data_IF_189563775361
#
_entry.id   IF_189563775361
#
_cell.length_a   1.000
_cell.length_b   1.000
_cell.length_c   1.000
_cell.angle_alpha   90.00
_cell.angle_beta   90.00
_cell.angle_gamma   90.00
#
_symmetry.space_group_name_H-M   'P 1'
#
loop_
_entity.id
_entity.type
_entity.pdbx_description
1 polymer ?
#
# COMPACT_ATOMS: atom_id res chain seq x y z
N UNK A 1 18.22 -3.32 -7.14
CA UNK A 1 19.58 -4.66 -6.63
C UNK A 1 18.95 -5.40 -5.73
N UNK A 2 19.17 -6.73 -4.90
CA UNK A 2 18.86 -6.77 -4.32
C UNK A 2 20.20 -7.63 -3.75
N UNK A 3 20.18 -7.51 -2.41
CA UNK A 3 20.89 -8.20 -1.26
C UNK A 3 21.34 -9.59 -1.31
N UNK A 4 22.49 -10.08 -0.99
CA UNK A 4 23.01 -11.31 -0.93
C UNK A 4 22.78 -11.21 1.06
N UNK A 5 22.47 -12.42 1.42
CA UNK A 5 21.80 -12.20 2.74
C UNK A 5 23.61 -12.23 4.01
N UNK A 6 24.51 -12.26 2.87
CA UNK A 6 26.22 -11.81 4.32
C UNK A 6 26.15 -10.46 4.03
N UNK A 7 25.59 -9.76 2.67
CA UNK A 7 25.93 -8.31 2.93
C UNK A 7 24.65 -7.42 3.34
N UNK A 8 23.56 -7.89 4.41
CA UNK A 8 22.61 -7.30 5.02
C UNK A 8 23.15 -7.34 6.44
N UNK A 9 23.60 -5.86 7.21
CA UNK A 9 23.18 -5.51 8.11
C UNK A 9 22.47 -5.13 9.07
N UNK A 10 21.67 -4.00 8.41
CA UNK A 10 20.34 -3.37 8.62
C UNK A 10 19.18 -3.69 8.34
N UNK A 11 17.86 -3.81 8.99
CA UNK A 11 16.87 -4.03 8.53
C UNK A 11 15.52 -2.53 9.24
N UNK A 12 14.60 -2.18 8.50
CA UNK A 12 13.48 -1.40 9.12
C UNK A 12 13.03 -1.90 10.51
N UNK A 13 12.68 -1.39 11.62
CA UNK A 13 12.42 -2.01 12.54
C UNK A 13 10.85 -1.63 12.98
N UNK A 14 9.56 -2.24 12.38
CA UNK A 14 8.06 -2.63 12.26
C UNK A 14 7.56 -2.15 13.77
N UNK A 15 8.70 -2.05 14.83
CA UNK A 15 8.06 -2.14 16.40
C UNK A 15 8.09 -0.27 16.58
N UNK A 16 8.48 0.28 16.11
CA UNK A 16 8.56 1.81 15.85
C UNK A 16 8.09 2.10 14.91
N UNK A 17 7.95 1.92 13.88
CA UNK A 17 7.22 2.89 12.44
C UNK A 17 5.57 2.72 13.00
N UNK A 18 5.15 3.88 12.43
CA UNK A 18 3.97 4.20 12.24
C UNK A 18 3.04 4.75 10.93
N UNK A 19 2.08 4.53 10.65
CA UNK A 19 1.68 4.77 9.68
C UNK A 19 1.53 6.35 9.27
N UNK A 20 2.56 6.34 8.08
CA UNK A 20 2.47 8.11 7.35
C UNK A 20 3.98 7.90 7.79
N UNK A 21 4.85 7.49 8.64
CA UNK A 21 6.24 7.70 8.50
C UNK A 21 6.14 7.42 7.46
N UNK A 22 7.68 8.48 6.81
CA UNK A 22 8.17 8.71 5.32
C UNK A 22 9.58 7.42 5.73
N UNK A 23 9.62 6.45 4.88
CA UNK A 23 11.18 5.83 4.31
C UNK A 23 11.80 6.14 3.28
N UNK A 24 13.00 6.97 3.88
CA UNK A 24 13.98 7.02 2.97
C UNK A 24 14.98 5.93 3.10
N UNK A 25 15.41 5.59 1.60
CA UNK A 25 16.23 4.05 1.79
C UNK A 25 17.41 4.38 0.30
N UNK A 26 18.38 3.27 0.47
CA UNK A 26 19.09 3.27 -1.06
C UNK A 26 18.34 1.71 -1.43
N UNK A 27 18.35 1.55 -2.76
CA UNK A 27 18.03 0.54 -3.21
C UNK A 27 19.21 -0.15 -4.16
N UNK A 28 20.35 0.67 -3.81
CA UNK A 28 21.70 0.18 -4.62
C UNK A 28 21.20 -0.04 -5.67
N UNK A 29 20.52 0.97 -6.40
CA UNK A 29 20.42 1.00 -7.90
C UNK A 29 21.82 2.06 -8.74
N UNK A 30 22.42 1.62 -8.80
CA UNK A 30 23.83 2.49 -9.27
C UNK A 30 23.74 3.71 -10.08
N UNK A 31 22.83 3.73 -11.24
CA UNK A 31 22.50 3.94 -12.18
C UNK A 31 22.06 5.62 -11.74
N UNK A 32 20.86 5.76 -10.83
CA UNK A 32 19.66 6.45 -9.96
C UNK A 32 20.78 7.15 -9.12
N UNK A 33 21.60 6.20 -8.17
CA UNK A 33 22.69 7.38 -7.24
C UNK A 33 23.67 8.28 -8.11
N UNK A 34 24.18 7.81 -9.21
CA UNK A 34 24.95 8.81 -9.36
C UNK A 34 24.19 9.83 -10.25
N UNK A 35 22.94 9.68 -10.92
CA UNK A 35 22.00 10.87 -11.51
C UNK A 35 21.94 11.50 -10.46
N UNK A 36 21.05 11.46 -9.12
CA UNK A 36 20.54 12.09 -8.41
C UNK A 36 21.15 13.03 -7.57
N UNK A 37 22.31 12.00 -7.33
CA UNK A 37 23.59 13.11 -6.23
C UNK A 37 22.78 13.01 -4.56
N UNK A 38 21.97 12.55 -4.58
CA UNK A 38 21.29 12.00 -3.08
C UNK A 38 21.93 11.28 -2.22
N UNK A 39 21.59 11.57 -0.63
CA UNK A 39 22.03 10.42 -0.06
C UNK A 39 21.04 9.61 0.12
N UNK A 40 20.19 9.77 -0.27
CA UNK A 40 18.78 8.80 -0.23
C UNK A 40 18.48 8.34 -1.77
N UNK A 41 18.47 7.26 -2.35
CA UNK A 41 17.55 7.10 -3.33
C UNK A 41 15.97 7.53 -3.87
N UNK A 42 15.46 6.35 -2.74
CA UNK A 42 14.10 6.13 -2.59
C UNK A 42 13.49 6.59 -1.32
N UNK A 43 12.18 6.96 -1.79
CA UNK A 43 11.23 7.19 -0.70
C UNK A 43 9.95 6.34 -0.41
N UNK A 44 9.61 6.38 0.71
CA UNK A 44 8.19 5.19 0.69
C UNK A 44 7.43 5.97 1.86
N UNK A 45 5.86 5.75 1.88
CA UNK A 45 5.55 5.99 2.88
C UNK A 45 4.55 4.37 3.79
N UNK A 46 4.94 4.64 4.96
CA UNK A 46 4.80 3.29 5.48
C UNK A 46 3.17 3.62 6.00
N UNK A 47 2.46 1.76 5.62
CA UNK A 47 0.95 2.12 5.77
C UNK A 47 0.77 1.27 7.33
N UNK A 48 1.57 0.88 8.02
CA UNK A 48 1.29 -0.37 8.94
C UNK A 48 1.45 -1.58 8.30
N UNK A 49 1.26 -2.56 9.33
CA UNK A 49 1.83 -3.90 9.54
C UNK A 49 2.86 -4.59 8.39
N UNK A 50 3.93 -3.90 8.61
CA UNK A 50 5.11 -4.13 7.72
C UNK A 50 5.15 -3.81 6.33
N UNK A 51 4.04 -2.84 5.97
CA UNK A 51 4.03 -2.16 4.11
C UNK A 51 3.94 -1.22 4.40
N UNK A 52 4.55 -0.57 2.96
CA UNK A 52 4.70 0.41 2.27
C UNK A 52 4.04 0.84 1.28
N UNK A 53 3.60 2.29 0.50
CA UNK A 53 3.27 2.11 -0.74
C UNK A 53 4.34 3.00 -1.02
N UNK A 54 5.15 2.78 -2.67
CA UNK A 54 6.10 3.18 -3.02
C UNK A 54 5.39 3.21 -5.07
N UNK A 55 6.53 3.93 -5.24
CA UNK A 55 6.37 3.83 -6.82
C UNK A 55 7.97 3.75 -7.48
N UNK A 56 7.96 2.28 -7.53
CA UNK A 56 9.44 1.34 -8.00
C UNK A 56 9.98 1.76 -9.19
N UNK A 57 9.93 2.91 -9.95
CA UNK A 57 10.53 2.72 -11.29
C UNK A 57 9.39 2.54 -12.43
N UNK A 58 7.97 1.72 -12.49
CA UNK A 58 7.43 1.37 -13.04
C UNK A 58 5.58 2.02 -12.97
N UNK A 59 5.51 2.01 -11.78
CA UNK A 59 4.20 2.07 -11.01
C UNK A 59 4.44 2.43 -9.87
N UNK A 60 3.05 2.55 -8.75
CA UNK A 60 2.48 2.65 -7.52
C UNK A 60 2.35 1.65 -6.76
N UNK A 61 2.59 1.06 -6.36
CA UNK A 61 2.85 -0.71 -5.43
C UNK A 61 2.69 -0.36 -4.25
N UNK A 62 2.14 -1.14 -3.29
CA UNK A 62 2.56 -2.03 -2.13
C UNK A 62 3.63 -2.94 -1.96
N UNK A 63 4.39 -2.55 -1.08
CA UNK A 63 5.57 -3.25 -0.64
C UNK A 63 5.80 -3.72 0.25
N UNK A 64 6.40 -4.49 1.28
CA UNK A 64 6.51 -5.54 1.99
C UNK A 64 8.46 -4.43 2.65
N UNK A 65 7.62 -4.06 3.70
CA UNK A 65 9.36 -3.21 4.31
C UNK A 65 10.79 -4.01 4.36
N UNK A 66 10.75 -5.05 4.47
CA UNK A 66 11.55 -6.09 4.30
C UNK A 66 11.78 -6.73 2.96
N UNK A 67 11.23 -6.06 2.10
CA UNK A 67 11.90 -5.83 0.47
C UNK A 67 13.28 -5.02 0.96
N UNK A 68 13.40 -4.34 1.41
CA UNK A 68 14.70 -3.63 1.39
C UNK A 68 15.34 -3.97 2.92
N UNK A 69 16.56 -4.15 2.55
CA UNK A 69 17.92 -4.48 3.61
C UNK A 69 18.70 -3.16 3.51
N UNK A 70 19.84 -3.25 5.09
CA UNK A 70 20.94 -2.29 4.24
C UNK A 70 22.24 -2.90 5.05
N UNK A 71 23.25 -2.47 3.71
CA UNK A 71 24.54 -2.73 4.05
C UNK A 71 25.44 -1.78 5.52
N UNK A 72 24.76 -0.62 5.50
CA UNK A 72 24.87 0.42 6.39
C UNK A 72 23.96 0.82 7.05
N UNK A 73 24.23 1.33 8.38
CA UNK A 73 22.81 1.99 9.19
C UNK A 73 22.47 3.61 8.63
N UNK A 74 23.29 4.06 7.65
CA UNK A 74 23.00 5.70 7.16
C UNK A 74 22.14 4.83 6.04
N UNK A 75 22.22 3.86 5.15
CA UNK A 75 21.58 4.10 4.18
C UNK A 75 19.87 3.47 3.99
N UNK A 76 19.44 3.93 5.44
CA UNK A 76 17.95 4.22 5.95
C UNK A 76 17.71 5.32 6.51
N UNK A 77 16.53 5.95 6.70
CA UNK A 77 16.38 6.56 7.38
C UNK A 77 14.62 6.83 7.78
N UNK A 78 14.26 7.05 8.83
CA UNK A 78 12.62 7.31 8.83
C UNK A 78 12.42 8.71 9.53
N UNK A 79 11.41 9.39 8.80
CA UNK A 79 11.07 10.59 9.40
C UNK A 79 9.50 10.29 9.23
N UNK A 80 9.10 11.10 10.69
CA UNK A 80 7.66 11.80 10.94
C UNK A 80 7.15 12.52 11.24
N UNK A 81 6.12 12.59 10.77
CA UNK A 81 5.16 14.08 10.95
C UNK A 81 4.88 14.60 12.55
N UNK A 82 5.09 15.72 13.19
CA UNK A 82 5.51 16.58 14.30
C UNK A 82 4.25 16.68 14.62
N UNK A 83 3.38 16.81 15.61
CA UNK A 83 1.94 17.38 15.97
C UNK A 83 1.08 17.12 14.94
N UNK A 84 1.01 15.72 14.66
CA UNK A 84 -0.09 15.80 14.06
C UNK A 84 -1.26 14.35 14.72
N UNK A 85 -2.54 14.68 14.28
CA UNK A 85 -3.92 13.86 15.13
C UNK A 85 -3.74 12.68 14.38
N UNK A 86 -4.12 11.35 14.59
CA UNK A 86 -4.59 9.89 13.99
C UNK A 86 -4.93 9.92 12.66
N UNK A 87 -6.41 11.04 12.83
CA UNK A 87 -7.28 11.26 11.99
C UNK A 87 -6.61 11.95 10.43
N UNK A 88 -5.69 12.99 11.30
CA UNK A 88 -4.81 13.19 10.04
C UNK A 88 -3.74 12.14 8.92
N UNK A 89 -2.87 11.75 10.29
CA UNK A 89 -2.24 10.51 9.42
C UNK A 89 -3.09 9.61 8.12
N UNK A 90 -4.40 9.32 9.14
CA UNK A 90 -4.90 7.82 8.49
C UNK A 90 -5.56 8.63 7.02
N UNK A 91 -5.79 9.58 7.08
CA UNK A 91 -5.92 10.70 5.57
C UNK A 91 -4.84 10.73 4.82
N UNK A 92 -3.65 10.93 4.99
CA UNK A 92 -2.40 11.07 4.59
C UNK A 92 -1.99 9.64 3.79
N UNK A 93 -2.56 8.78 4.77
CA UNK A 93 -2.17 7.44 4.45
C UNK A 93 -3.18 6.81 2.99
N UNK A 94 -4.61 6.94 3.43
CA UNK A 94 -5.71 7.25 2.69
C UNK A 94 -5.10 7.54 1.20
N UNK A 95 -4.70 8.95 1.15
CA UNK A 95 -4.15 9.60 -0.16
C UNK A 95 -3.16 8.45 -0.49
N UNK A 96 -2.17 7.72 0.09
CA UNK A 96 -1.57 6.85 -1.26
C UNK A 96 -2.16 5.81 -1.36
N UNK A 97 -2.71 5.31 -0.63
CA UNK A 97 -3.83 4.41 -1.43
C UNK A 97 -4.53 5.02 -3.05
N UNK A 98 -4.94 6.03 -3.12
CA UNK A 98 -5.02 6.32 -4.54
C UNK A 98 -4.65 6.55 -5.43
N UNK A 99 -3.16 6.51 -5.11
CA UNK A 99 -2.13 6.48 -6.28
C UNK A 99 -1.98 5.39 -6.61
N UNK A 100 -2.38 3.84 -6.35
CA UNK A 100 -1.97 2.47 -6.54
C UNK A 100 -2.38 2.07 -7.75
N UNK A 101 -1.02 1.92 -8.70
CA UNK A 101 -1.35 1.60 -10.02
C UNK A 101 -0.77 2.64 -10.75
N UNK A 102 -0.91 3.75 -10.60
CA UNK A 102 -0.14 5.28 -11.14
C UNK A 102 1.01 4.81 -11.79
N UNK A 103 1.19 5.29 -13.03
CA UNK A 103 2.45 5.36 -13.58
C UNK A 103 3.44 5.78 -13.22
N UNK A 104 5.31 5.42 -13.14
CA UNK A 104 6.18 5.93 -12.91
C UNK A 104 6.28 7.05 -13.96
N UNK A 105 7.04 8.06 -13.88
CA UNK A 105 7.75 9.49 -14.86
C UNK A 105 8.47 8.72 -15.52
N UNK A 106 8.62 9.62 -16.91
CA UNK A 106 9.82 9.38 -18.01
C UNK A 106 11.11 9.30 -16.96
N UNK A 107 12.03 8.67 -16.77
CA UNK A 107 13.12 9.27 -15.84
C UNK A 107 13.93 10.78 -16.34
N UNK A 108 13.70 10.90 -17.23
CA UNK A 108 14.26 12.40 -17.91
C UNK A 108 13.56 13.60 -17.49
N UNK A 109 12.22 13.68 -16.52
CA UNK A 109 11.55 14.44 -15.51
C UNK A 109 12.55 14.58 -14.70
N UNK A 110 13.38 13.99 -13.99
CA UNK A 110 14.06 14.24 -12.66
C UNK A 110 14.91 15.46 -13.05
N UNK A 111 15.05 15.41 -14.32
CA UNK A 111 16.66 17.09 -14.93
C UNK A 111 15.24 18.21 -14.24
N UNK A 112 13.90 18.62 -14.29
CA UNK A 112 13.48 19.24 -13.95
C UNK A 112 13.34 19.41 -12.07
N UNK A 113 12.97 18.48 -11.94
CA UNK A 113 13.02 18.52 -10.47
C UNK A 113 13.84 19.76 -9.46
N UNK A 114 15.01 19.95 -9.89
CA UNK A 114 15.72 21.02 -9.07
C UNK A 114 15.19 22.12 -9.95
N UNK A 115 15.18 22.46 -11.22
CA UNK A 115 14.82 23.59 -11.70
C UNK A 115 13.38 23.89 -11.16
N UNK A 116 12.53 23.16 -10.26
CA UNK A 116 11.02 23.72 -9.90
C UNK A 116 10.88 23.53 -8.53
N UNK A 117 11.21 22.61 -8.08
CA UNK A 117 11.32 22.21 -6.51
C UNK A 117 11.00 23.31 -5.52
N UNK A 118 11.16 24.19 -5.63
CA UNK A 118 11.11 25.80 -4.98
C UNK A 118 10.12 26.89 -5.65
N UNK A 119 9.55 26.43 -6.66
CA UNK A 119 8.87 27.02 -7.82
C UNK A 119 6.85 26.44 -7.45
N UNK A 120 6.37 27.07 -8.04
CA UNK A 120 4.25 26.58 -7.99
C UNK A 120 4.35 25.84 -9.31
N UNK A 121 5.03 25.74 -10.23
CA UNK A 121 5.13 24.32 -10.96
C UNK A 121 4.32 23.13 -10.96
N UNK A 122 3.38 22.90 -11.62
CA UNK A 122 2.32 21.77 -11.18
C UNK A 122 3.13 20.51 -12.61
N UNK A 123 2.93 19.30 -12.37
CA UNK A 123 3.39 18.31 -13.22
C UNK A 123 1.88 17.89 -13.76
N UNK A 124 1.75 17.86 -15.22
CA UNK A 124 1.22 17.93 -16.28
C UNK A 124 0.82 16.11 -16.58
N UNK A 125 1.90 15.33 -16.13
CA UNK A 125 2.45 14.22 -16.60
C UNK A 125 1.39 13.19 -16.24
N UNK A 126 0.39 13.55 -14.88
CA UNK A 126 -0.50 12.22 -14.39
C UNK A 126 0.48 11.14 -14.15
N UNK A 127 1.26 11.29 -14.00
CA UNK A 127 2.14 10.29 -13.39
C UNK A 127 3.31 10.19 -11.78
N UNK A 128 3.73 9.30 -11.48
CA UNK A 128 4.34 10.10 -10.05
C UNK A 128 5.55 9.29 -10.07
N UNK A 129 6.05 9.72 -8.95
CA UNK A 129 7.57 8.47 -8.56
C UNK A 129 7.80 8.86 -7.01
N UNK A 130 8.62 7.95 -6.74
CA UNK A 130 8.72 7.97 -5.69
C UNK A 130 8.41 9.11 -4.37
N UNK A 131 9.52 10.34 -4.44
CA UNK A 131 9.27 11.37 -3.58
C UNK A 131 7.81 12.23 -3.67
N UNK A 132 7.77 12.63 -4.92
CA UNK A 132 5.97 12.93 -5.33
C UNK A 132 4.95 12.10 -5.00
N UNK A 133 4.87 11.10 -4.84
CA UNK A 133 3.95 10.09 -4.56
C UNK A 133 3.59 10.61 -3.03
N UNK A 134 4.99 10.47 -1.76
CA UNK A 134 5.04 10.52 -0.34
C UNK A 134 4.37 12.32 -0.66
N UNK A 135 5.20 12.90 -1.38
CA UNK A 135 4.66 14.65 -0.87
C UNK A 135 3.33 14.87 -1.41
N UNK A 136 3.13 14.25 -2.35
CA UNK A 136 1.40 14.64 -2.78
C UNK A 136 0.53 14.13 -1.82
N UNK A 137 0.47 12.70 -1.21
CA UNK A 137 0.26 12.28 0.20
C UNK A 137 -0.10 13.33 1.35
N UNK A 138 0.84 13.82 1.31
CA UNK A 138 0.97 14.70 2.68
C UNK A 138 0.13 15.87 2.17
N UNK A 139 0.28 16.89 0.80
CA UNK A 139 -0.06 18.06 0.42
C UNK A 139 -1.76 17.83 0.07
N UNK A 140 -1.85 16.58 -0.31
CA UNK A 140 -3.62 16.16 -0.54
C UNK A 140 -4.16 16.48 0.74
N UNK A 141 -3.87 16.41 1.92
CA UNK A 141 -4.48 16.94 3.36
C UNK A 141 -4.09 18.15 4.25
N UNK A 142 -3.44 18.75 3.21
CA UNK A 142 -3.17 20.12 3.76
C UNK A 142 -1.37 19.95 4.54
N UNK A 143 -0.90 19.39 4.18
CA UNK A 143 0.44 19.23 4.94
C UNK A 143 1.56 19.78 3.84
N UNK A 144 2.02 20.51 3.69
CA UNK A 144 2.86 20.89 2.62
C UNK A 144 4.60 20.99 3.21
N UNK A 145 4.82 19.51 3.05
CA UNK A 145 6.06 19.02 3.58
C UNK A 145 7.25 19.94 3.15
N UNK A 146 6.94 19.95 1.34
CA UNK A 146 8.19 20.43 0.80
C UNK A 146 7.30 21.52 0.30
N UNK A 147 8.33 22.57 -0.77
CA UNK A 147 7.48 24.04 -1.15
C UNK A 147 7.11 23.21 -2.57
N UNK A 148 7.27 22.42 -2.88
CA UNK A 148 6.88 21.79 -4.26
C UNK A 148 6.77 20.24 -4.40
N UNK A 149 5.56 19.67 -4.24
CA UNK A 149 5.01 18.08 -3.79
C UNK A 149 4.85 17.56 -5.46
N UNK A 150 5.06 18.13 -6.59
CA UNK A 150 5.11 17.56 -7.87
C UNK A 150 6.66 17.47 -8.42
N UNK A 151 7.97 17.86 -7.83
CA UNK A 151 8.97 18.43 -7.62
C UNK A 151 10.18 18.06 -6.77
N UNK A 152 10.38 17.17 -5.85
CA UNK A 152 11.18 17.24 -5.25
C UNK A 152 11.94 15.67 -4.86
N UNK A 153 13.15 15.71 -4.37
CA UNK A 153 14.19 14.55 -4.18
C UNK A 153 13.95 14.22 -2.76
N UNK A 154 14.34 13.18 -2.68
CA UNK A 154 13.99 12.22 -1.22
C UNK A 154 14.80 12.71 -0.13
N UNK A 155 16.10 13.71 -0.86
CA UNK A 155 16.60 14.59 0.12
C UNK A 155 16.03 15.53 1.02
N UNK A 156 15.16 16.05 -0.08
CA UNK A 156 14.06 17.31 0.38
C UNK A 156 13.70 17.30 1.32
N UNK A 157 13.30 15.71 1.98
CA UNK A 157 12.66 15.66 3.15
C UNK A 157 13.30 15.55 4.77
N UNK A 158 14.75 15.52 4.48
CA UNK A 158 15.66 15.98 5.36
C UNK A 158 15.57 17.42 5.90
N UNK A 159 15.55 18.33 5.20
CA UNK A 159 14.94 19.63 5.23
C UNK A 159 13.86 20.03 6.08
N UNK A 160 12.89 19.53 5.91
CA UNK A 160 11.38 19.54 6.46
C UNK A 160 11.07 19.74 7.85
N UNK A 161 11.00 21.28 8.24
CA UNK A 161 10.94 21.45 9.64
C UNK A 161 9.48 20.78 10.16
N UNK A 162 8.99 20.54 9.42
CA UNK A 162 7.47 19.55 9.94
C UNK A 162 7.91 18.37 10.22
N UNK A 163 9.26 17.26 9.71
CA UNK A 163 9.55 16.30 10.05
C UNK A 163 10.16 15.91 11.42
N UNK A 164 10.37 15.29 12.17
CA UNK A 164 11.43 14.66 13.06
C UNK A 164 11.82 13.04 13.10
N UNK A 165 13.29 13.05 13.24
CA UNK A 165 13.71 11.82 12.62
C UNK A 165 12.79 10.66 13.92
N UNK A 166 12.82 9.74 13.45
CA UNK A 166 12.21 7.93 14.06
C UNK A 166 13.55 7.57 14.63
N UNK A 167 13.90 7.39 15.85
CA UNK A 167 14.87 6.80 16.61
C UNK A 167 14.53 5.22 16.46
N UNK A 168 15.81 4.42 16.16
CA UNK A 168 15.39 3.05 16.59
C UNK A 168 14.72 2.68 15.43
N UNK A 169 14.05 2.97 14.17
CA UNK A 169 13.72 2.54 12.64
C UNK A 169 14.31 1.85 12.12
N UNK A 170 15.66 1.70 12.20
CA UNK A 170 16.70 0.99 11.83
C UNK A 170 17.56 0.31 12.38
N UNK A 171 17.45 -1.14 12.42
CA UNK A 171 18.53 -1.74 13.82
C UNK A 171 19.21 -2.94 12.76
N UNK A 172 19.81 -3.35 13.93
CA UNK A 172 21.18 -4.46 12.96
C UNK A 172 19.77 -5.98 13.09
N UNK A 173 20.50 -6.81 11.41
CA UNK A 173 19.97 -7.43 11.17
C UNK A 173 20.14 -8.79 12.07
N UNK A 174 19.13 -9.36 12.47
CA UNK A 174 19.37 -10.46 12.94
C UNK A 174 19.09 -12.21 11.97
N UNK A 175 19.28 -12.82 12.29
CA UNK A 175 19.83 -13.86 11.71
C UNK A 175 18.18 -15.08 11.85
N UNK A 176 17.40 -14.70 12.67
CA UNK A 176 16.21 -15.26 12.68
C UNK A 176 14.85 -14.56 11.60
N UNK A 177 15.98 -13.42 11.38
CA UNK A 177 14.86 -12.66 9.80
C UNK A 177 15.69 -12.49 8.59
N UNK A 178 16.12 -13.52 8.30
CA UNK A 178 16.59 -14.05 7.18
C UNK A 178 15.63 -14.47 6.18
N UNK A 179 15.15 -15.75 6.68
CA UNK A 179 14.09 -16.09 5.85
C UNK A 179 12.99 -15.18 5.37
N UNK A 180 12.62 -14.26 6.09
CA UNK A 180 11.37 -13.18 5.63
C UNK A 180 12.30 -12.11 4.79
N UNK A 181 13.13 -11.93 5.63
CA UNK A 181 14.20 -10.79 4.70
C UNK A 181 14.32 -11.08 2.91
N UNK A 182 14.81 -12.51 3.00
CA UNK A 182 15.19 -13.18 2.03
C UNK A 182 14.14 -13.97 0.97
N UNK A 183 13.09 -13.61 1.07
CA UNK A 183 11.88 -14.12 0.75
C UNK A 183 11.17 -13.00 0.27
N UNK A 184 11.02 -11.85 1.00
CA UNK A 184 10.52 -10.64 0.71
C UNK A 184 11.20 -9.67 -0.63
N UNK A 185 13.26 -9.75 -0.47
CA UNK A 185 13.58 -9.37 -0.87
C UNK A 185 13.39 -9.90 -2.79
N UNK A 186 13.58 -11.27 -2.64
CA UNK A 186 13.26 -12.18 -4.12
C UNK A 186 11.64 -12.18 -4.37
N UNK A 187 10.86 -11.77 -3.92
CA UNK A 187 9.39 -11.67 -3.61
C UNK A 187 9.38 -9.97 -4.86
N UNK A 188 10.27 -9.45 -4.74
CA UNK A 188 10.15 -7.70 -5.18
C UNK A 188 10.96 -8.01 -6.28
N UNK A 189 11.83 -8.79 -6.69
CA UNK A 189 12.48 -8.85 -7.82
C UNK A 189 11.56 -9.50 -8.90
N UNK A 190 11.35 -10.46 -8.35
CA UNK A 190 9.84 -11.31 -9.48
C UNK A 190 8.48 -11.01 -9.76
N UNK A 191 8.21 -9.25 -8.63
CA UNK A 191 6.83 -8.93 -9.07
C UNK A 191 6.61 -7.75 -8.91
N UNK A 192 8.17 -6.98 -9.39
CA UNK A 192 8.54 -5.59 -9.28
C UNK A 192 7.27 -4.85 -10.71
N UNK A 193 7.14 -5.73 -12.12
CA UNK A 193 6.22 -5.54 -12.80
C UNK A 193 5.09 -5.57 -12.55
N UNK A 194 4.45 -6.53 -11.68
CA UNK A 194 3.12 -7.00 -11.46
C UNK A 194 2.29 -5.66 -10.97
N UNK A 195 1.36 -5.30 -11.87
CA UNK A 195 0.05 -4.44 -11.36
C UNK A 195 -0.79 -4.62 -11.73
N UNK A 196 -1.97 -5.30 -10.96
CA UNK A 196 -3.40 -5.62 -11.61
C UNK A 196 -4.08 -4.20 -11.89
N UNK A 197 -3.35 -3.07 -10.84
CA UNK A 197 -4.20 -1.96 -11.21
C UNK A 197 -3.86 -1.13 -12.35
N UNK A 198 -2.34 -0.96 -12.43
CA UNK A 198 -1.71 -0.39 -13.93
C UNK A 198 -2.27 -0.81 -15.10
N UNK A 199 -2.24 -2.58 -15.20
CA UNK A 199 -2.98 -3.23 -16.55
C UNK A 199 -3.78 -2.52 -16.56
N UNK A 200 -4.56 -2.76 -15.84
CA UNK A 200 -6.49 -2.09 -16.04
C UNK A 200 -6.52 -1.06 -16.21
N UNK A 201 -5.76 -0.20 -15.86
CA UNK A 201 -6.17 1.62 -16.19
C UNK A 201 -5.59 2.20 -17.22
N UNK A 202 -4.56 0.90 -18.20
CA UNK A 202 -3.73 1.02 -19.12
C UNK A 202 -4.90 0.46 -20.03
N UNK A 203 -5.85 -0.76 -20.02
CA UNK A 203 -6.99 -1.18 -20.84
C UNK A 203 -8.25 0.16 -20.75
N UNK A 204 -8.53 0.13 -19.91
CA UNK A 204 -9.20 1.30 -19.52
C UNK A 204 -9.10 2.24 -20.24
N UNK A 205 -7.72 3.18 -20.61
CA UNK A 205 -6.94 4.25 -21.30
C UNK A 205 -7.76 4.14 -22.86
N UNK A 206 -7.41 2.97 -23.30
CA UNK A 206 -7.46 2.80 -24.45
C UNK A 206 -9.28 2.54 -24.72
N UNK A 207 -10.18 2.08 -23.77
CA UNK A 207 -11.75 2.22 -24.26
C UNK A 207 -12.35 3.39 -24.11
N UNK A 208 -11.37 4.27 -22.99
CA UNK A 208 -12.39 5.56 -23.28
C UNK A 208 -11.24 6.83 -23.87
N UNK A 209 -10.43 6.95 -24.43
CA UNK A 209 -9.19 7.46 -25.30
C UNK A 209 -9.04 8.78 -24.18
N UNK A 210 -8.36 8.32 -22.95
CA UNK A 210 -8.22 9.62 -21.96
C UNK A 210 -7.06 8.66 -20.87
N UNK A 211 -6.33 9.09 -20.73
CA UNK A 211 -5.15 9.03 -19.66
C UNK A 211 -5.62 8.63 -18.41
N UNK A 212 -6.08 7.59 -18.10
CA UNK A 212 -6.85 7.04 -16.86
C UNK A 212 -5.37 6.37 -16.15
N UNK A 213 -5.25 6.94 -14.99
CA UNK A 213 -4.29 6.55 -14.07
C UNK A 213 -4.46 6.09 -12.35
N UNK A 214 -6.01 6.20 -12.25
CA UNK A 214 -6.65 5.99 -11.05
C UNK A 214 -8.03 5.75 -11.00
N UNK A 215 -8.70 5.45 -10.00
CA UNK A 215 -10.06 4.57 -10.06
C UNK A 215 -11.25 5.95 -10.24
N UNK A 216 -11.12 6.87 -9.41
CA UNK A 216 -11.64 8.53 -9.93
C UNK A 216 -11.81 8.78 -11.24
N UNK A 217 -10.67 8.30 -11.95
CA UNK A 217 -10.72 8.86 -13.52
C UNK A 217 -11.30 8.11 -14.16
N UNK A 218 -11.66 7.12 -13.81
CA UNK A 218 -12.89 5.79 -14.85
C UNK A 218 -14.03 6.30 -14.34
N UNK A 219 -14.24 6.57 -13.36
CA UNK A 219 -15.93 6.57 -12.86
C UNK A 219 -16.17 8.28 -13.63
N UNK A 220 -14.96 9.17 -13.12
CA UNK A 220 -15.68 10.28 -14.42
C UNK A 220 -15.93 10.32 -15.51
N UNK A 221 -14.54 9.64 -16.40
CA UNK A 221 -14.73 9.54 -17.88
C UNK A 221 -16.09 8.34 -18.22
N UNK A 222 -16.51 7.52 -17.45
CA UNK A 222 -17.73 6.58 -17.14
C UNK A 222 -18.91 7.66 -18.28
N UNK A 223 -18.85 8.93 -16.60
CA UNK A 223 -19.73 9.67 -16.49
C UNK A 223 -20.23 10.70 -18.01
N UNK A 224 -18.70 10.97 -18.65
CA UNK A 224 -19.12 11.78 -19.47
C UNK A 224 -19.51 10.71 -20.96
N UNK A 225 -19.27 9.25 -20.93
CA UNK A 225 -19.29 8.17 -21.75
C UNK A 225 -19.91 6.86 -21.13
N UNK A 226 -21.03 6.92 -21.14
CA UNK A 226 -21.31 5.56 -19.91
C UNK A 226 -22.18 4.90 -21.19
N UNK A 227 -22.18 5.04 -22.43
CA UNK A 227 -22.46 3.99 -23.48
C UNK A 227 -21.22 2.42 -23.75
N UNK A 228 -20.06 3.05 -22.94
CA UNK A 228 -18.87 2.58 -22.84
C UNK A 228 -18.94 1.80 -21.54
N UNK A 229 -20.02 2.19 -20.73
CA UNK A 229 -20.18 0.93 -18.93
C UNK A 229 -20.04 -0.19 -19.14
N UNK A 230 -20.68 -0.97 -20.27
CA UNK A 230 -20.55 -2.54 -20.18
C UNK A 230 -19.27 -3.03 -20.65
N UNK A 231 -18.37 -2.53 -21.49
CA UNK A 231 -17.56 -2.77 -22.09
C UNK A 231 -16.46 -2.48 -20.82
N UNK A 232 -16.58 -1.59 -20.26
CA UNK A 232 -15.53 -1.17 -18.88
C UNK A 232 -15.95 -1.91 -17.88
N UNK A 233 -17.54 -2.95 -17.59
CA UNK A 233 -17.42 -3.44 -16.83
C UNK A 233 -16.96 -4.97 -17.06
N UNK A 234 -16.82 -5.24 -18.03
CA UNK A 234 -16.45 -6.65 -18.59
C UNK A 234 -14.63 -6.72 -18.73
N UNK A 235 -14.14 -4.93 -18.69
CA UNK A 235 -12.69 -5.16 -18.69
C UNK A 235 -12.54 -5.44 -16.92
N UNK A 236 -13.17 -4.69 -16.06
CA UNK A 236 -13.28 -4.69 -14.80
C UNK A 236 -12.92 -6.35 -13.91
N UNK A 237 -13.78 -6.83 -14.62
CA UNK A 237 -14.08 -8.52 -14.22
C UNK A 237 -13.12 -9.52 -14.81
N UNK A 238 -12.34 -9.14 -15.72
CA UNK A 238 -11.67 -9.83 -16.84
C UNK A 238 -10.16 -9.69 -16.22
N UNK A 239 -10.09 -8.41 -15.36
CA UNK A 239 -8.61 -8.38 -14.03
C UNK A 239 -8.46 -8.63 -12.95
N UNK A 240 -7.65 -8.41 -12.60
CA UNK A 240 -6.90 -9.33 -11.31
C UNK A 240 -6.85 -8.17 -10.09
N UNK A 241 -7.67 -7.02 -10.46
CA UNK A 241 -7.83 -6.05 -9.20
C UNK A 241 -8.43 -6.09 -8.33
N UNK A 242 -9.80 -6.94 -8.44
CA UNK A 242 -10.99 -6.93 -7.47
C UNK A 242 -11.63 -8.32 -7.35
N UNK A 243 -10.32 -9.24 -7.28
CA UNK A 243 -10.48 -10.54 -7.61
C UNK A 243 -9.76 -11.37 -6.42
N UNK A 244 -10.43 -11.16 -4.90
CA UNK A 244 -9.98 -11.02 -3.75
C UNK A 244 -9.52 -12.80 -3.40
N UNK A 245 -10.48 -13.62 -3.52
CA UNK A 245 -10.76 -14.99 -3.47
C UNK A 245 -10.38 -15.61 -4.68
N UNK A 246 -9.96 -15.40 -6.47
CA UNK A 246 -8.60 -16.10 -6.76
C UNK A 246 -7.71 -15.44 -6.42
N UNK A 247 -6.93 -14.53 -6.49
CA UNK A 247 -5.85 -14.23 -5.55
C UNK A 247 -5.10 -15.25 -4.68
N UNK A 248 -6.03 -15.59 -3.63
CA UNK A 248 -5.64 -16.52 -2.37
C UNK A 248 -5.49 -17.57 -2.63
N UNK A 249 -6.86 -18.31 -3.71
CA UNK A 249 -6.31 -19.44 -4.24
C UNK A 249 -5.49 -19.66 -5.06
N UNK A 250 -4.83 -18.80 -5.48
CA UNK A 250 -3.38 -18.78 -6.88
C UNK A 250 -2.58 -18.71 -5.67
N UNK A 251 -2.36 -18.03 -4.80
CA UNK A 251 -1.28 -17.53 -3.49
C UNK A 251 -1.10 -18.68 -2.41
N UNK A 252 -2.49 -19.46 -2.07
CA UNK A 252 -2.38 -19.84 -1.30
C UNK A 252 -2.88 -21.24 -1.62
N UNK A 253 -3.20 -22.19 -2.32
CA UNK A 253 -4.00 -23.24 -2.91
C UNK A 253 -3.86 -24.74 -1.91
N UNK A 254 -3.16 -24.27 -0.55
CA UNK A 254 -3.40 -25.34 0.58
C UNK A 254 -4.17 -24.46 1.71
N UNK A 255 -4.33 -23.68 1.32
CA UNK A 255 -5.32 -22.60 2.36
C UNK A 255 -6.51 -23.38 2.76
N UNK A 256 -7.38 -23.67 2.41
CA UNK A 256 -8.93 -24.37 2.39
C UNK A 256 -9.16 -25.84 2.93
N UNK A 257 -8.24 -26.69 3.10
CA UNK A 257 -7.84 -27.82 4.11
C UNK A 257 -7.21 -27.79 4.56
N UNK A 258 -7.07 -28.37 6.11
CA UNK A 258 -6.44 -28.44 7.11
C UNK A 258 -5.34 -29.46 7.01
N UNK A 259 -5.45 -30.50 6.39
CA UNK A 259 -4.28 -31.76 5.97
C UNK A 259 -2.84 -30.75 4.56
N UNK A 260 -3.57 -30.24 4.21
CA UNK A 260 -2.91 -29.06 2.87
C UNK A 260 -1.99 -28.24 3.46
N UNK A 261 -2.94 -27.44 4.69
CA UNK A 261 -1.59 -26.02 5.19
C UNK A 261 -0.99 -26.87 6.09
N UNK A 262 -1.05 -27.88 6.77
CA UNK A 262 -0.04 -28.24 7.72
C UNK A 262 0.85 -29.05 7.12
N UNK A 263 0.88 -29.90 5.82
CA UNK A 263 1.36 -29.92 4.98
C UNK A 263 2.82 -29.02 4.26
N UNK A 264 1.81 -27.93 4.18
CA UNK A 264 2.32 -26.74 3.34
C UNK A 264 3.88 -26.56 4.72
N UNK A 265 3.51 -26.61 5.83
CA UNK A 265 4.74 -25.62 6.52
C UNK A 265 5.65 -27.23 7.42
N UNK A 266 6.57 -26.56 7.69
CA UNK A 266 7.77 -27.48 8.33
C UNK A 266 7.80 -27.70 9.60
N UNK A 267 6.57 -26.88 10.87
CA UNK A 267 6.19 -26.94 11.80
C UNK A 267 5.15 -26.08 12.06
N UNK A 268 4.88 -25.79 13.37
CA UNK A 268 3.81 -25.29 13.98
C UNK A 268 4.39 -23.36 14.34
N UNK A 269 5.65 -23.65 14.57
CA UNK A 269 5.82 -22.17 14.68
C UNK A 269 5.94 -21.26 13.24
N UNK A 270 6.32 -21.95 12.18
CA UNK A 270 5.96 -21.15 10.66
C UNK A 270 4.78 -21.02 10.14
N UNK A 271 3.87 -21.77 10.77
CA UNK A 271 2.48 -22.10 10.74
C UNK A 271 1.74 -20.50 11.50
N UNK A 272 1.97 -20.53 12.88
CA UNK A 272 1.24 -19.54 13.69
C UNK A 272 1.96 -18.18 13.05
N UNK A 273 3.27 -18.02 12.60
CA UNK A 273 3.71 -17.02 12.25
C UNK A 273 3.37 -16.52 11.18
N UNK A 274 3.19 -17.09 10.06
CA UNK A 274 2.27 -17.21 8.80
C UNK A 274 0.81 -16.81 9.48
N UNK A 275 -0.62 -16.91 10.28
CA UNK A 275 -1.49 -17.08 11.04
C UNK A 275 -1.05 -15.67 11.21
N UNK A 276 -0.17 -15.24 12.56
CA UNK A 276 -0.32 -13.97 13.20
C UNK A 276 -0.01 -13.05 11.85
N UNK A 277 0.84 -13.01 10.68
CA UNK A 277 1.30 -12.03 10.25
C UNK A 277 -0.21 -12.02 9.33
N UNK A 278 -0.77 -13.06 8.84
CA UNK A 278 -2.36 -13.03 8.41
C UNK A 278 -3.24 -12.22 8.42
N UNK A 279 -3.28 -12.99 9.52
CA UNK A 279 -4.68 -12.17 10.63
C UNK A 279 -4.28 -10.73 10.64
N UNK A 280 -3.50 -10.28 11.47
CA UNK A 280 -2.94 -9.12 11.36
C UNK A 280 -3.42 -7.85 10.03
N UNK A 281 -2.39 -8.36 8.62
CA UNK A 281 -3.18 -7.82 7.32
C UNK A 281 -4.62 -7.97 6.99
N UNK A 282 -5.42 -8.86 7.10
CA UNK A 282 -6.75 -8.35 7.06
C UNK A 282 -7.24 -7.43 8.45
N UNK A 283 -7.15 -7.42 9.24
CA UNK A 283 -7.63 -6.93 9.96
C UNK A 283 -6.90 -5.60 10.04
N UNK A 284 -6.12 -4.93 9.83
CA UNK A 284 -5.45 -3.87 9.75
C UNK A 284 -5.66 -2.77 8.69
N UNK A 285 -5.40 -3.91 7.61
CA UNK A 285 -4.97 -3.32 5.98
C UNK A 285 -6.01 -3.70 4.61
N UNK A 286 -6.36 -5.21 4.66
CA UNK A 286 -7.69 -5.36 3.55
C UNK A 286 -9.14 -5.53 4.16
N UNK A 287 -9.72 -5.90 5.21
CA UNK A 287 -10.76 -4.90 5.09
C UNK A 287 -11.10 -4.05 5.75
N UNK A 288 -10.22 -3.52 6.40
CA UNK A 288 -10.78 -2.00 6.43
C UNK A 288 -11.01 -1.05 4.76
N UNK A 289 -9.81 -1.23 4.09
CA UNK A 289 -9.87 -0.70 3.09
C UNK A 289 -10.43 -1.53 2.07
N UNK A 290 -11.32 -2.48 2.05
CA UNK A 290 -12.23 -2.78 1.19
C UNK A 290 -13.73 -2.39 1.45
N UNK A 291 -14.05 -1.93 3.05
CA UNK A 291 -14.76 -1.50 3.26
C UNK A 291 -14.95 -0.06 2.98
N UNK A 292 -14.20 0.75 3.43
CA UNK A 292 -14.34 2.04 3.38
C UNK A 292 -13.95 2.50 1.55
N UNK A 293 -13.54 1.49 0.13
CA UNK A 293 -13.98 1.68 -0.66
C UNK A 293 -15.41 1.18 -1.38
N UNK A 294 -15.90 -0.02 -0.39
CA UNK A 294 -17.24 -0.29 -0.54
C UNK A 294 -18.24 0.80 -0.11
N UNK A 295 -18.03 1.53 1.01
CA UNK A 295 -18.88 2.86 1.14
C UNK A 295 -18.64 3.73 0.21
N UNK A 296 -17.29 4.34 -0.03
CA UNK A 296 -17.12 5.58 -1.19
C UNK A 296 -18.39 4.86 -3.03
N UNK A 297 -18.23 3.57 -2.88
CA UNK A 297 -19.32 3.08 -3.83
C UNK A 297 -20.60 3.28 -3.72
N UNK A 298 -21.41 3.10 -2.57
CA UNK A 298 -22.72 3.11 -1.87
C UNK A 298 -22.57 4.74 -2.35
N UNK A 299 -21.99 5.34 -1.58
CA UNK A 299 -22.03 6.70 -1.83
C UNK A 299 -22.76 7.06 -3.10
N UNK A 300 -21.56 7.49 -4.19
CA UNK A 300 -21.06 7.07 -5.39
C UNK A 300 -22.15 6.74 -6.13
N UNK A 301 -22.97 5.42 -5.97
CA UNK A 301 -24.04 5.30 -6.69
C UNK A 301 -25.62 5.80 -6.31
N UNK A 302 -25.60 6.00 -4.75
CA UNK A 302 -26.44 6.67 -4.57
C UNK A 302 -26.94 8.12 -5.29
N UNK A 303 -25.59 8.83 -5.06
CA UNK A 303 -25.36 10.34 -6.26
C UNK A 303 -25.60 10.01 -7.22
N UNK A 304 -25.31 9.00 -8.21
CA UNK A 304 -25.26 8.72 -9.47
C UNK A 304 -26.38 7.28 -10.29
N UNK A 305 -27.37 7.04 -9.77
CA UNK A 305 -28.26 6.27 -9.89
C UNK A 305 -28.45 5.28 -10.96
N UNK A 306 -27.91 6.62 -12.18
CA UNK A 306 -28.33 6.21 -13.59
C UNK A 306 -26.76 5.58 -14.36
N UNK A 307 -25.74 5.17 -13.48
CA UNK A 307 -24.14 4.87 -13.43
C UNK A 307 -24.05 3.56 -13.72
N UNK A 308 -24.32 2.83 -14.59
CA UNK A 308 -23.75 1.20 -14.57
C UNK A 308 -22.95 0.86 -14.27
N UNK A 309 -22.18 1.20 -14.02
CA UNK A 309 -20.18 1.07 -13.82
C UNK A 309 -20.51 1.44 -12.17
N UNK A 310 -21.03 2.21 -11.83
CA UNK A 310 -20.96 2.58 -10.07
C UNK A 310 -21.59 1.66 -9.54
N UNK A 311 -23.36 1.15 -10.37
CA UNK A 311 -24.12 -0.25 -9.53
C UNK A 311 -23.04 -1.36 -9.71
N UNK A 312 -22.56 -1.42 -10.43
CA UNK A 312 -21.73 -2.76 -10.88
C UNK A 312 -20.60 -2.69 -9.31
N UNK A 313 -19.64 -1.68 -9.65
CA UNK A 313 -18.94 -1.45 -9.03
C UNK A 313 -19.26 -1.84 -7.19
N UNK A 314 -20.45 -1.05 -6.66
CA UNK A 314 -20.32 -1.40 -5.32
C UNK A 314 -21.13 -2.75 -5.11
N UNK A 315 -21.89 -3.57 -5.93
CA UNK A 315 -22.08 -5.10 -6.25
C UNK A 315 -20.68 -5.48 -5.52
N UNK A 316 -20.34 -5.32 -6.97
CA UNK A 316 -18.92 -6.25 -6.60
C UNK A 316 -17.45 -5.72 -5.52
N UNK A 317 -17.17 -4.96 -5.43
CA UNK A 317 -16.52 -4.62 -4.07
C UNK A 317 -17.44 -5.20 -2.99
N UNK A 318 -18.52 -4.98 -2.42
CA UNK A 318 -19.66 -5.65 -1.62
C UNK A 318 -19.05 -7.04 -1.31
N UNK A 319 -19.13 -7.71 -2.47
CA UNK A 319 -18.33 -9.29 -2.67
C UNK A 319 -16.87 -9.20 -2.22
N UNK A 320 -16.25 -8.58 -2.49
CA UNK A 320 -15.05 -8.84 -2.42
C UNK A 320 -14.37 -8.56 -0.84
N UNK A 321 -15.48 -8.04 0.05
CA UNK A 321 -15.40 -7.61 1.53
C UNK A 321 -15.70 -8.81 1.76
N UNK A 322 -17.01 -9.42 1.67
CA UNK A 322 -17.40 -10.69 2.06
C UNK A 322 -16.20 -11.92 1.94
N UNK A 323 -16.09 -11.96 0.96
CA UNK A 323 -14.88 -12.44 0.56
C UNK A 323 -13.44 -12.79 1.25
N UNK A 324 -13.15 -11.32 1.71
CA UNK A 324 -11.73 -11.18 2.71
C UNK A 324 -12.37 -11.78 3.81
N UNK A 325 -13.75 -11.42 4.28
CA UNK A 325 -13.81 -11.97 5.80
C UNK A 325 -14.07 -13.24 5.92
N UNK A 326 -14.50 -14.12 4.76
CA UNK A 326 -14.56 -15.80 4.77
C UNK A 326 -12.90 -15.78 4.94
N UNK A 327 -12.19 -15.59 4.11
CA UNK A 327 -10.85 -15.93 4.46
C UNK A 327 -10.29 -15.41 5.35
N UNK A 328 -10.54 -14.62 6.52
CA UNK A 328 -10.19 -13.95 7.54
C UNK A 328 -10.58 -15.17 9.02
N UNK A 329 -11.62 -15.63 8.55
CA UNK A 329 -12.33 -16.69 9.53
C UNK A 329 -11.78 -17.95 9.43
N UNK A 330 -11.56 -18.14 7.84
CA UNK A 330 -10.85 -19.43 7.79
C UNK A 330 -9.54 -19.27 8.34
N UNK A 331 -8.47 -18.24 8.42
CA UNK A 331 -7.64 -18.00 9.63
C UNK A 331 -7.39 -18.17 11.15
N UNK A 332 -9.09 -18.05 11.44
CA UNK A 332 -9.15 -18.39 12.64
C UNK A 332 -9.52 -19.43 12.89
N UNK A 333 -10.13 -20.32 12.81
CA UNK A 333 -10.60 -21.60 11.99
C UNK A 333 -8.94 -22.34 11.72
N UNK A 334 -7.99 -22.07 11.40
CA UNK A 334 -6.53 -22.59 11.25
C UNK A 334 -6.09 -22.48 12.55
N UNK A 335 -6.26 -21.30 12.75
CA UNK A 335 -5.86 -20.85 14.35
C UNK A 335 -5.42 -21.93 15.44
N UNK A 336 -7.51 -22.46 15.66
CA UNK A 336 -7.43 -23.23 16.43
C UNK A 336 -7.25 -24.59 15.98
N UNK A 337 -7.59 -24.75 15.14
CA UNK A 337 -7.20 -26.54 14.56
C UNK A 337 -5.54 -26.70 15.14
N UNK A 338 -4.65 -25.52 14.64
CA UNK A 338 -2.98 -25.51 14.63
C UNK A 338 -2.93 -26.08 16.55
N UNK A 339 -3.69 -25.63 17.52
CA UNK A 339 -3.76 -25.88 18.79
C UNK A 339 -3.90 -27.29 19.26
N UNK A 340 -5.09 -27.78 17.91
CA UNK A 340 -5.43 -29.27 18.34
C UNK A 340 -4.42 -30.14 17.74
N UNK A 341 -3.35 -29.89 16.34
CA UNK A 341 -2.51 -30.58 15.99
C UNK A 341 -1.41 -30.68 16.60
N UNK A 342 -1.24 -29.54 17.19
CA UNK A 342 0.12 -29.62 17.49
C UNK A 342 0.39 -28.54 18.90
N UNK A 343 -0.35 -29.13 20.05
CA UNK A 343 -0.46 -28.41 21.46
C UNK A 343 0.86 -27.90 22.00
N UNK A 344 1.99 -29.06 22.40
CA UNK A 344 3.16 -28.36 22.94
C UNK A 344 4.07 -27.42 21.98
N UNK A 345 3.91 -27.71 20.99
CA UNK A 345 4.79 -26.47 19.94
C UNK A 345 3.53 -25.14 19.93
N UNK A 346 2.52 -25.32 20.00
CA UNK A 346 1.56 -24.12 19.77
C UNK A 346 1.71 -23.18 21.44
N UNK A 347 1.77 -24.23 23.15
CA UNK A 347 2.18 -23.50 24.15
C UNK A 347 3.92 -22.99 23.88
N UNK A 348 4.68 -23.57 23.40
CA UNK A 348 5.97 -23.36 23.23
C UNK A 348 5.89 -21.82 22.64
N UNK A 349 5.00 -21.80 21.66
CA UNK A 349 5.21 -20.30 20.71
C UNK A 349 4.68 -19.17 21.32
N UNK A 350 3.29 -19.63 21.84
CA UNK A 350 2.44 -18.48 22.85
C UNK A 350 3.62 -17.90 23.86
N UNK A 351 4.22 -18.60 24.58
CA UNK A 351 5.24 -18.65 25.91
C UNK A 351 6.19 -17.54 25.24
N UNK A 352 6.51 -17.91 23.94
CA UNK A 352 7.99 -16.79 23.16
C UNK A 352 7.46 -15.86 22.98
N UNK A 353 6.42 -15.80 21.86
CA UNK A 353 5.52 -14.28 21.51
C UNK A 353 4.90 -13.80 21.67
N UNK A 354 3.85 -14.36 22.38
CA UNK A 354 2.99 -13.90 23.30
C UNK A 354 2.03 -14.79 22.49
N UNK A 355 0.56 -14.44 23.61
CA UNK A 355 -0.86 -14.89 22.55
C UNK A 355 -1.79 -13.92 21.76
N UNK A 356 -1.55 -13.87 20.65
CA UNK A 356 -2.93 -13.46 19.29
C UNK A 356 -4.35 -13.11 20.24
N UNK A 357 -4.94 -12.42 20.65
CA UNK A 357 -5.83 -12.00 21.45
C UNK A 357 -6.93 -12.04 20.49
N UNK A 358 -6.78 -11.49 19.55
CA UNK A 358 -7.88 -10.83 18.37
C UNK A 358 -7.64 -11.72 17.31
N UNK A 359 -7.66 -13.42 17.98
CA UNK A 359 -7.67 -14.48 16.72
C UNK A 359 -9.27 -14.92 16.31
N UNK A 360 -10.48 -14.44 17.35
CA UNK A 360 -11.44 -14.62 16.38
C UNK A 360 -11.65 -13.24 15.61
N UNK A 361 -12.51 -13.00 14.73
CA UNK A 361 -12.30 -12.11 13.65
C UNK A 361 -13.87 -11.44 14.29
N UNK A 362 -13.54 -10.36 14.53
CA UNK A 362 -15.15 -9.33 15.08
C UNK A 362 -14.98 -8.18 14.27
N UNK A 363 -16.35 -8.12 13.41
CA UNK A 363 -16.62 -7.02 12.85
C UNK A 363 -16.76 -5.88 13.55
N UNK A 364 -15.96 -4.95 12.77
CA UNK A 364 -15.88 -3.48 13.57
C UNK A 364 -16.90 -2.77 12.09
N UNK A 365 -16.83 -1.34 12.73
CA UNK A 365 -17.62 -0.55 12.06
C UNK A 365 -16.42 0.28 11.06
N UNK A 366 -16.57 0.40 10.59
CA UNK A 366 -16.18 1.48 9.30
C UNK A 366 -16.33 3.03 9.95
N UNK A 367 -15.17 3.57 10.07
CA UNK A 367 -15.23 4.76 10.45
C UNK A 367 -15.62 5.91 9.18
N UNK A 368 -16.96 6.64 8.85
CA UNK A 368 -17.52 7.24 7.52
C UNK A 368 -16.50 8.77 7.57
N UNK A 369 -16.25 9.28 8.96
CA UNK A 369 -15.82 10.49 8.63
C UNK A 369 -14.96 11.31 8.40
N UNK A 370 -14.27 10.14 7.46
CA UNK A 370 -13.43 10.30 6.27
C UNK A 370 -14.44 10.95 4.84
N UNK A 371 -15.53 10.36 4.49
CA UNK A 371 -16.47 10.94 3.88
C UNK A 371 -16.99 12.12 3.61
N UNK A 372 -17.40 12.37 4.98
CA UNK A 372 -17.64 13.63 5.29
C UNK A 372 -16.81 14.74 5.34
N UNK A 373 -15.70 14.48 5.51
CA UNK A 373 -14.31 15.51 5.05
C UNK A 373 -14.40 15.74 3.79
N UNK A 374 -14.12 14.73 2.97
CA UNK A 374 -13.66 14.97 1.84
C UNK A 374 -15.27 15.59 0.55
N UNK A 375 -16.51 15.00 1.04
CA UNK A 375 -17.29 16.14 0.64
C UNK A 375 -17.31 17.71 1.12
N UNK A 376 -17.07 18.14 2.78
CA UNK A 376 -16.63 19.13 2.77
C UNK A 376 -15.53 19.82 2.15
N UNK A 377 -14.51 19.16 2.08
CA UNK A 377 -13.26 19.90 1.23
C UNK A 377 -14.38 19.94 -0.01
N UNK A 378 -14.76 19.15 -0.88
CA UNK A 378 -14.96 19.79 -2.16
C UNK A 378 -15.97 20.43 -2.44
N UNK A 379 -17.05 20.52 -1.50
CA UNK A 379 -17.95 21.91 -1.53
C UNK A 379 -17.52 23.14 -0.88
N UNK A 380 -15.98 23.09 -0.09
CA UNK A 380 -15.34 24.56 0.10
C UNK A 380 -14.56 24.99 -1.33
N UNK A 381 -13.62 23.88 -2.06
CA UNK A 381 -12.83 24.30 -3.40
C UNK A 381 -14.48 25.04 -4.22
N UNK A 382 -15.69 24.56 -4.23
CA UNK A 382 -16.37 24.91 -5.24
C UNK A 382 -17.01 26.43 -4.95
N UNK A 383 -16.84 26.73 -3.73
CA UNK A 383 -17.09 28.16 -3.00
C UNK A 383 -16.05 28.78 -3.45
N UNK A 384 -14.91 28.66 -3.25
CA UNK A 384 -13.89 28.96 -3.82
C UNK A 384 -13.44 29.85 -5.11
N UNK A 385 -14.35 29.04 -5.93
CA UNK A 385 -13.75 29.59 -7.57
C UNK A 385 -15.47 29.97 -7.82
N UNK A 386 -16.36 29.93 -7.33
CA UNK A 386 -17.65 31.03 -7.66
C UNK A 386 -17.47 32.66 -6.98
#
# INVERSE_FOLDING_TARGET
MTLQEHEIKYIFNPYVLLPGDILLMNTYEERLRKMMGCKYEHAAIYLGDAYAMEANGLHVLMTHIYSYAFKELEHARVLRLKNSSQIKIDRIVRASYYQMGKQYVDTTQFRYVRQFKDTREQDTSNRSFCSRLVAQSYAKEGVNLLPNADYCEPDDFLESPLLELVKDAVVPFSPEMAKVVMSQQKSREEHDADSPNAEMFAILSKLYGTDVQELGQVFMTSFLQPEKDEDAINIIKASRMFKHLEDVNRSMPWFWKDEEFFAHYNNTEEELHFLYSQMNHYDSTIIPRYKELHIQMILAAYYHPESRLLAFMQDYIGKMVDEAVICRKRMADLYVATFHHDEGAFVLFIDKYGYYSGFEYVDKPTDIGFLLHDVMKAISKLKNKS
#
